data_IF_346560719704
#
_entry.id   IF_346560719704
#
_cell.length_a   1.000
_cell.length_b   1.000
_cell.length_c   1.000
_cell.angle_alpha   90.00
_cell.angle_beta   90.00
_cell.angle_gamma   90.00
#
_symmetry.space_group_name_H-M   'P 1'
#
loop_
_entity.id
_entity.type
_entity.pdbx_description
1 polymer ?
#
# COMPACT_ATOMS: atom_id res chain seq x y z
N UNK A 1 3.61 -8.30 6.07
CA UNK A 1 4.00 -7.11 6.79
C UNK A 1 3.22 -6.16 7.30
N UNK A 2 2.35 -6.00 6.08
CA UNK A 2 1.63 -4.46 6.09
C UNK A 2 0.47 -5.21 7.15
N UNK A 3 -0.09 -6.05 7.38
CA UNK A 3 -1.24 -6.88 8.12
C UNK A 3 -0.46 -7.03 9.91
N UNK A 4 0.67 -7.10 10.13
CA UNK A 4 1.25 -6.82 11.32
C UNK A 4 1.36 -5.73 12.15
N UNK A 5 1.48 -4.59 11.11
CA UNK A 5 1.94 -3.29 11.16
C UNK A 5 0.06 -2.89 11.40
N UNK A 6 -0.72 -3.09 10.64
CA UNK A 6 -2.20 -2.77 11.05
C UNK A 6 -2.78 -3.08 12.34
N UNK A 7 -2.38 -4.60 12.70
CA UNK A 7 -3.05 -5.28 13.89
C UNK A 7 -2.24 -5.08 15.60
N UNK A 8 -1.08 -4.17 14.77
CA UNK A 8 -0.24 -3.71 16.00
C UNK A 8 -0.88 -2.46 16.32
N UNK A 9 -1.48 -1.44 15.57
CA UNK A 9 -2.31 0.05 15.65
C UNK A 9 -3.38 -0.71 16.45
N UNK A 10 -4.08 -1.73 15.65
CA UNK A 10 -4.91 -1.91 16.22
C UNK A 10 -5.44 -2.49 17.86
N UNK A 11 -4.24 -3.12 18.41
CA UNK A 11 -3.60 -3.37 19.85
C UNK A 11 -3.36 -1.85 20.60
N UNK A 12 -2.49 -0.96 20.28
CA UNK A 12 -2.39 0.62 20.39
C UNK A 12 -3.88 1.08 21.03
N UNK A 13 -4.95 0.83 20.17
CA UNK A 13 -6.14 1.72 19.97
C UNK A 13 -6.58 0.70 20.96
N UNK A 14 -6.82 -0.09 21.55
CA UNK A 14 -7.46 -0.82 22.64
C UNK A 14 -6.36 -1.00 24.42
N UNK A 15 -5.28 -0.16 24.01
CA UNK A 15 -4.75 0.15 25.26
C UNK A 15 -4.45 -1.19 25.80
N UNK A 16 -3.94 -1.56 27.02
CA UNK A 16 -3.60 -2.74 28.10
C UNK A 16 -4.58 -4.10 27.78
N UNK A 17 -6.06 -3.24 27.02
CA UNK A 17 -7.11 -4.69 27.19
C UNK A 17 -6.68 -5.32 25.73
N UNK A 18 -6.36 -4.53 24.93
CA UNK A 18 -5.26 -5.16 23.67
C UNK A 18 -4.72 -6.66 23.65
N UNK A 19 -3.85 -6.41 24.84
CA UNK A 19 -3.05 -7.18 25.31
C UNK A 19 -3.67 -8.47 25.62
N UNK A 20 -4.56 -8.88 26.57
CA UNK A 20 -5.12 -9.44 26.93
C UNK A 20 -6.25 -10.45 25.98
N UNK A 21 -5.75 -11.94 26.32
CA UNK A 21 -6.29 -12.92 25.36
C UNK A 21 -7.83 -12.93 25.12
N UNK A 22 -8.97 -12.12 26.17
CA UNK A 22 -9.72 -12.16 26.34
C UNK A 22 -10.56 -11.15 25.00
N UNK A 23 -9.46 -10.49 24.41
CA UNK A 23 -10.14 -9.63 23.50
C UNK A 23 -9.54 -10.27 22.08
N UNK A 24 -9.72 -10.04 21.00
CA UNK A 24 -9.69 -10.55 19.65
C UNK A 24 -8.61 -10.17 19.00
N UNK A 25 -8.18 -9.27 19.46
CA UNK A 25 -7.15 -8.43 18.12
C UNK A 25 -5.64 -8.87 19.22
N UNK A 26 -6.07 -9.47 20.35
CA UNK A 26 -4.27 -10.26 20.66
C UNK A 26 -4.42 -11.08 19.75
N UNK A 27 -5.25 -11.99 19.36
CA UNK A 27 -5.23 -13.10 18.61
C UNK A 27 -4.80 -12.61 16.89
N UNK A 28 -5.09 -11.51 16.40
CA UNK A 28 -5.17 -11.32 15.29
C UNK A 28 -3.52 -10.58 14.69
N UNK A 29 -3.57 -10.26 16.38
CA UNK A 29 -1.58 -9.48 15.85
C UNK A 29 -0.88 -10.66 15.49
N UNK A 30 -1.01 -11.78 16.72
CA UNK A 30 -0.31 -13.13 16.84
C UNK A 30 -0.55 -13.74 15.29
N UNK A 31 -1.69 -13.82 14.95
CA UNK A 31 -1.80 -14.74 13.38
C UNK A 31 -1.22 -13.70 12.74
N UNK A 32 -1.01 -12.14 12.50
CA UNK A 32 -0.50 -11.42 11.44
C UNK A 32 0.62 -12.02 11.60
N UNK A 33 1.39 -11.90 12.43
CA UNK A 33 2.83 -12.53 12.31
C UNK A 33 3.61 -13.27 11.52
N UNK A 34 2.35 -14.43 11.36
CA UNK A 34 3.20 -15.62 10.38
C UNK A 34 3.56 -14.89 8.65
N UNK A 35 2.33 -14.41 8.38
CA UNK A 35 2.17 -13.85 7.02
C UNK A 35 3.33 -13.02 6.25
N UNK A 36 4.55 -12.66 7.13
CA UNK A 36 5.61 -12.29 6.10
C UNK A 36 6.50 -13.35 6.41
N UNK A 37 6.32 -14.90 7.36
CA UNK A 37 7.21 -15.90 7.21
C UNK A 37 6.97 -16.86 6.16
N UNK A 38 5.59 -17.18 6.48
CA UNK A 38 5.34 -18.45 6.16
C UNK A 38 4.91 -18.20 4.43
N UNK A 39 5.14 -19.05 3.63
CA UNK A 39 4.96 -19.36 2.15
C UNK A 39 6.12 -18.48 1.20
N UNK A 40 7.28 -18.46 1.77
CA UNK A 40 8.69 -17.77 1.20
C UNK A 40 8.38 -16.36 2.25
N UNK A 41 9.57 -16.45 2.72
CA UNK A 41 10.20 -15.48 3.44
C UNK A 41 9.77 -13.64 2.63
N UNK A 42 9.23 -12.88 3.56
CA UNK A 42 8.81 -11.35 2.89
C UNK A 42 10.06 -10.90 1.97
N UNK A 43 11.25 -11.49 2.24
CA UNK A 43 13.03 -11.05 1.58
C UNK A 43 12.90 -12.10 0.05
N UNK A 44 12.05 -13.14 0.06
CA UNK A 44 12.30 -14.07 -0.71
C UNK A 44 11.48 -14.28 -1.97
N UNK A 45 10.25 -13.32 -1.76
CA UNK A 45 9.08 -12.78 -1.98
C UNK A 45 9.45 -11.51 -3.13
N UNK A 46 10.55 -10.94 -2.33
CA UNK A 46 11.04 -9.43 -3.08
C UNK A 46 12.32 -9.92 -4.39
N UNK A 47 12.91 -11.08 -3.81
CA UNK A 47 13.59 -11.38 -4.79
C UNK A 47 12.96 -12.30 -6.19
N UNK A 48 11.92 -13.11 -5.87
CA UNK A 48 11.46 -13.77 -6.84
C UNK A 48 10.31 -12.45 -7.67
N UNK A 49 9.77 -11.74 -7.11
CA UNK A 49 9.64 -10.35 -7.81
C UNK A 49 10.51 -9.86 -8.72
N UNK A 50 11.92 -9.58 -8.16
CA UNK A 50 13.22 -9.18 -8.96
C UNK A 50 13.27 -9.87 -10.07
N UNK A 51 13.16 -10.99 -9.39
CA UNK A 51 13.32 -12.27 -10.85
C UNK A 51 12.51 -12.18 -12.25
N UNK A 52 10.77 -12.20 -11.39
CA UNK A 52 9.91 -12.30 -12.69
C UNK A 52 10.30 -11.11 -13.69
N UNK A 53 10.53 -9.54 -12.63
CA UNK A 53 10.59 -8.10 -13.77
C UNK A 53 12.43 -8.23 -14.68
N UNK A 54 13.33 -9.03 -13.91
CA UNK A 54 14.38 -8.96 -14.71
C UNK A 54 14.04 -9.62 -16.07
N UNK A 55 13.25 -11.50 -15.79
CA UNK A 55 13.27 -12.18 -16.92
C UNK A 55 12.18 -11.68 -17.71
N UNK A 56 10.72 -11.80 -17.69
CA UNK A 56 9.68 -11.69 -18.23
C UNK A 56 9.56 -10.07 -18.05
N UNK A 57 10.20 -9.21 -17.65
CA UNK A 57 9.89 -7.69 -17.74
C UNK A 57 7.88 -7.36 -17.40
N UNK A 58 7.89 -7.92 -16.48
CA UNK A 58 6.30 -7.94 -15.57
C UNK A 58 5.90 -6.56 -15.05
N UNK A 59 7.21 -5.72 -15.06
CA UNK A 59 6.65 -4.26 -14.76
C UNK A 59 5.98 -3.30 -15.56
N UNK A 60 6.54 -3.45 -16.72
CA UNK A 60 5.52 -3.11 -17.98
C UNK A 60 4.27 -3.09 -17.95
N UNK A 61 3.85 -4.24 -17.69
CA UNK A 61 2.86 -4.71 -17.24
C UNK A 61 1.59 -3.81 -16.31
N UNK A 62 2.63 -4.27 -15.56
CA UNK A 62 1.91 -3.43 -13.94
C UNK A 62 1.92 -1.67 -14.34
N UNK A 63 3.00 -0.98 -14.93
CA UNK A 63 2.32 0.33 -14.82
C UNK A 63 1.49 0.56 -15.81
N UNK A 64 1.21 -0.40 -17.05
CA UNK A 64 0.56 0.06 -18.19
C UNK A 64 -0.86 0.01 -17.57
N UNK A 65 -1.24 -1.01 -16.38
CA UNK A 65 -2.30 -1.26 -15.50
C UNK A 65 -3.08 0.13 -15.04
N UNK A 66 -1.51 1.01 -14.22
CA UNK A 66 -1.85 2.32 -13.44
C UNK A 66 -2.36 2.78 -14.70
N UNK A 67 -1.92 3.28 -15.97
CA UNK A 67 -2.24 3.93 -16.62
C UNK A 67 -3.21 4.20 -17.08
N UNK A 68 -4.16 2.76 -17.17
CA UNK A 68 -5.23 2.64 -17.32
C UNK A 68 -6.42 3.57 -16.74
N UNK A 69 -6.10 2.93 -15.48
CA UNK A 69 -6.63 3.73 -13.99
C UNK A 69 -6.36 5.20 -13.96
N UNK A 70 -5.04 5.87 -14.59
CA UNK A 70 -4.70 7.12 -14.99
C UNK A 70 -5.72 7.98 -15.48
N UNK A 71 -6.11 7.67 -16.27
CA UNK A 71 -6.94 7.91 -17.28
C UNK A 71 -8.48 8.29 -17.05
N UNK A 72 -8.89 7.79 -15.96
CA UNK A 72 -10.08 7.60 -15.27
C UNK A 72 -10.49 8.86 -14.00
N UNK A 73 -9.21 8.83 -13.61
CA UNK A 73 -9.46 9.12 -12.30
C UNK A 73 -9.77 10.43 -12.49
N UNK A 74 -10.96 11.23 -11.83
CA UNK A 74 -11.67 12.50 -12.39
C UNK A 74 -11.08 13.51 -11.23
N UNK A 75 -10.43 13.24 -10.18
CA UNK A 75 -9.56 14.18 -9.03
C UNK A 75 -8.00 14.29 -9.78
N UNK A 76 -8.01 15.96 -10.11
CA UNK A 76 -6.65 15.83 -10.83
C UNK A 76 -5.58 16.23 -10.00
N UNK A 77 -5.56 16.21 -8.62
CA UNK A 77 -5.17 16.67 -7.54
C UNK A 77 -4.08 14.98 -7.26
N UNK A 78 -5.20 14.36 -7.28
CA UNK A 78 -4.89 12.77 -7.04
C UNK A 78 -4.38 11.93 -8.16
N UNK A 79 -4.66 12.00 -9.47
CA UNK A 79 -4.03 12.03 -10.62
C UNK A 79 -2.53 12.40 -10.90
N UNK A 80 -2.46 13.27 -10.98
CA UNK A 80 -1.02 14.03 -10.42
C UNK A 80 -0.39 13.49 -9.85
N UNK A 81 -0.75 13.19 -8.49
CA UNK A 81 0.11 12.44 -7.61
C UNK A 81 -0.04 11.03 -7.63
N UNK A 82 -0.60 10.08 -8.31
CA UNK A 82 -0.15 8.77 -9.21
C UNK A 82 0.40 8.62 -10.05
N UNK A 83 0.40 9.95 -10.87
CA UNK A 83 1.29 9.64 -12.03
C UNK A 83 2.95 9.93 -11.68
N UNK A 84 2.92 11.21 -10.64
CA UNK A 84 4.11 11.75 -10.44
C UNK A 84 4.69 10.32 -9.49
N UNK A 85 4.01 9.93 -8.41
CA UNK A 85 4.95 8.49 -8.34
C UNK A 85 4.76 7.42 -8.65
N UNK A 86 4.10 7.28 -10.14
CA UNK A 86 4.35 5.99 -10.92
C UNK A 86 5.77 6.81 -11.72
N UNK A 87 6.11 7.55 -12.00
CA UNK A 87 7.47 7.67 -13.07
C UNK A 87 8.30 7.95 -12.01
N UNK A 88 8.46 8.11 -10.86
CA UNK A 88 9.46 8.11 -9.95
C UNK A 88 10.03 7.04 -9.74
N UNK A 89 9.45 6.59 -9.33
CA UNK A 89 8.90 4.54 -9.13
C UNK A 89 9.47 3.68 -10.50
N UNK A 90 9.14 4.12 -11.50
CA UNK A 90 9.70 3.23 -12.92
C UNK A 90 11.15 3.74 -12.62
N UNK A 91 11.53 5.53 -13.21
CA UNK A 91 12.66 5.08 -13.01
C UNK A 91 13.57 4.81 -11.85
N UNK A 92 13.76 4.70 -10.40
CA UNK A 92 13.78 4.08 -9.33
C UNK A 92 14.39 2.50 -9.92
N UNK A 93 13.36 1.70 -10.15
CA UNK A 93 13.25 0.23 -11.07
C UNK A 93 14.13 0.04 -11.93
N UNK A 94 13.98 0.84 -12.77
CA UNK A 94 15.39 0.30 -14.07
C UNK A 94 16.32 0.61 -13.69
N UNK A 95 16.50 1.86 -13.03
CA UNK A 95 17.83 1.73 -12.13
C UNK A 95 18.60 1.15 -11.42
N UNK A 96 17.71 0.47 -10.18
CA UNK A 96 18.02 -0.93 -9.25
C UNK A 96 18.02 -2.50 -10.74
N UNK A 97 17.56 -2.30 -11.67
CA UNK A 97 17.56 -3.32 -12.39
C UNK A 97 19.00 -3.42 -13.02
N UNK A 98 19.27 -2.41 -13.91
CA UNK A 98 20.75 -2.07 -14.39
C UNK A 98 21.70 -2.26 -13.30
N UNK A 99 21.33 -2.03 -12.43
CA UNK A 99 22.33 -2.63 -11.06
C UNK A 99 23.12 -3.83 -11.08
N UNK A 100 22.27 -4.78 -11.33
CA UNK A 100 22.79 -6.16 -11.25
C UNK A 100 22.90 -7.01 -10.18
N UNK A 101 23.83 -7.39 -9.71
CA UNK A 101 23.89 -7.91 -8.41
C UNK A 101 23.38 -7.37 -7.24
N UNK A 102 23.25 -6.09 -7.18
CA UNK A 102 23.22 -4.98 -6.14
C UNK A 102 21.75 -4.51 -6.34
N UNK A 103 21.18 -5.15 -7.05
CA UNK A 103 19.39 -4.92 -7.32
C UNK A 103 18.96 -5.98 -5.90
N UNK A 104 19.69 -7.02 -5.83
CA UNK A 104 18.72 -8.24 -4.58
C UNK A 104 18.85 -7.01 -3.33
N UNK A 105 19.97 -6.31 -3.39
CA UNK A 105 19.75 -5.56 -1.90
C UNK A 105 18.56 -3.82 -1.64
N UNK A 106 17.85 -3.95 -2.76
CA UNK A 106 17.07 -2.96 -2.65
C UNK A 106 15.69 -3.52 -2.96
N UNK A 107 16.03 -4.91 -3.22
CA UNK A 107 13.86 -5.35 -3.44
C UNK A 107 13.27 -5.33 -3.02
N UNK A 108 13.58 -5.28 -1.53
CA UNK A 108 12.49 -5.57 -0.65
C UNK A 108 11.77 -4.04 -0.37
N UNK A 109 12.84 -2.66 -0.89
CA UNK A 109 12.03 -1.60 -0.70
C UNK A 109 11.49 -1.14 -1.86
N UNK A 110 11.62 -1.83 -3.24
CA UNK A 110 10.81 -1.90 -4.24
C UNK A 110 9.84 -2.45 -3.91
N UNK A 111 9.62 -3.70 -3.61
CA UNK A 111 8.39 -4.69 -3.41
C UNK A 111 7.46 -3.50 -2.52
N UNK A 112 7.50 -3.19 -1.34
CA UNK A 112 7.13 -2.23 -0.87
C UNK A 112 6.72 -1.14 -1.24
N UNK A 113 7.69 -0.31 -1.96
CA UNK A 113 7.09 0.92 -2.66
C UNK A 113 5.88 0.41 -3.87
N UNK A 114 6.33 -0.46 -4.52
CA UNK A 114 5.35 -0.95 -5.62
C UNK A 114 3.91 -1.10 -5.21
N UNK A 115 4.22 -1.89 -3.81
CA UNK A 115 3.10 -2.69 -2.73
C UNK A 115 1.95 -1.17 -2.62
N UNK A 116 2.71 0.27 -2.14
CA UNK A 116 1.99 1.20 -1.81
C UNK A 116 1.53 1.99 -3.39
N UNK A 117 2.63 1.45 -4.12
CA UNK A 117 1.35 1.80 -5.63
C UNK A 117 0.27 1.54 -5.76
N UNK A 118 0.17 0.34 -5.59
CA UNK A 118 -0.47 -0.57 -6.11
C UNK A 118 -1.86 -0.55 -4.98
N UNK A 119 -1.62 -0.11 -3.87
CA UNK A 119 -2.65 0.37 -2.62
C UNK A 119 -3.68 1.28 -3.23
N UNK A 120 -2.84 2.79 -3.84
CA UNK A 120 -3.39 3.99 -4.46
C UNK A 120 -4.19 3.13 -5.16
N UNK A 121 -3.39 2.85 -6.44
CA UNK A 121 -4.34 2.49 -7.68
C UNK A 121 -5.61 1.68 -7.48
N UNK A 122 -5.63 0.70 -6.31
CA UNK A 122 -6.74 0.11 -6.42
C UNK A 122 -7.97 1.08 -5.30
N UNK A 123 -7.70 1.51 -4.76
CA UNK A 123 -8.13 2.57 -3.95
C UNK A 123 -8.88 3.57 -5.04
N UNK A 124 -8.27 4.11 -6.13
CA UNK A 124 -8.99 4.93 -7.15
C UNK A 124 -9.59 4.13 -7.91
N UNK A 125 -9.47 3.31 -8.49
CA UNK A 125 -10.34 2.05 -9.39
C UNK A 125 -11.55 1.99 -8.32
N UNK A 126 -11.60 1.42 -7.10
CA UNK A 126 -12.83 1.09 -6.27
C UNK A 126 -13.80 2.54 -5.68
N UNK A 127 -12.84 3.65 -5.97
CA UNK A 127 -13.53 5.07 -5.97
C UNK A 127 -14.29 4.98 -7.46
N UNK A 128 -13.93 5.25 -8.45
CA UNK A 128 -14.47 4.90 -9.72
C UNK A 128 -15.70 3.96 -10.35
N UNK A 129 -15.35 2.74 -9.97
CA UNK A 129 -16.30 1.54 -10.40
C UNK A 129 -17.28 1.75 -9.32
N UNK A 130 -17.50 1.72 -8.05
CA UNK A 130 -17.83 1.24 -6.94
C UNK A 130 -18.80 2.41 -6.38
N UNK A 131 -17.59 3.41 -5.23
CA UNK A 131 -18.28 4.12 -4.02
C UNK A 131 -17.24 5.08 -4.12
N UNK A 132 -17.54 6.64 -4.92
CA UNK A 132 -16.74 7.66 -4.77
C UNK A 132 -16.11 8.05 -3.15
N UNK A 133 -16.52 7.41 -2.12
CA UNK A 133 -15.75 7.65 -0.35
C UNK A 133 -14.35 6.67 -0.82
N UNK A 134 -14.43 6.11 -1.90
CA UNK A 134 -12.48 5.36 -1.92
C UNK A 134 -11.92 6.52 -2.80
N UNK A 135 -12.66 7.44 -2.99
CA UNK A 135 -11.17 8.37 -3.55
C UNK A 135 -10.85 9.31 -3.25
N UNK A 136 -11.57 9.82 -1.46
CA UNK A 136 -11.49 10.06 -0.66
C UNK A 136 -9.99 9.62 0.18
N UNK A 137 -10.69 8.22 0.28
CA UNK A 137 -9.80 7.45 1.12
C UNK A 137 -8.27 6.92 0.07
N UNK A 138 -8.21 7.08 -0.70
CA UNK A 138 -6.87 7.06 -1.61
C UNK A 138 -5.95 8.96 -1.98
N UNK A 139 -6.53 9.70 -1.34
CA UNK A 139 -6.32 11.52 -1.33
C UNK A 139 -5.31 10.95 0.16
N UNK A 140 -5.86 10.41 1.37
CA UNK A 140 -5.32 10.24 2.75
C UNK A 140 -4.85 9.18 2.72
N UNK A 141 -4.40 8.34 1.87
CA UNK A 141 -3.38 7.12 1.72
C UNK A 141 -2.12 7.68 0.77
N UNK A 142 -2.69 8.46 -0.01
CA UNK A 142 -1.38 8.95 -1.31
C UNK A 142 -0.89 10.30 0.23
N UNK A 143 -1.24 10.59 0.50
CA UNK A 143 -1.02 12.25 1.65
C UNK A 143 0.15 11.12 2.89
N UNK A 144 -0.58 10.07 3.57
CA UNK A 144 0.26 9.51 4.62
C UNK A 144 1.49 8.25 3.87
N UNK A 145 1.53 7.61 2.91
CA UNK A 145 2.05 6.67 2.42
C UNK A 145 2.96 6.84 1.26
N UNK A 146 2.15 7.93 0.63
CA UNK A 146 3.26 7.86 -0.94
C UNK A 146 4.08 9.13 -0.28
N UNK A 147 3.53 10.80 -0.06
CA UNK A 147 4.06 11.49 0.20
C UNK A 147 4.23 12.00 1.77
N UNK A 148 4.30 11.32 3.00
CA UNK A 148 4.92 11.02 3.82
C UNK A 148 4.90 11.98 4.76
N UNK A 149 3.09 12.64 4.52
CA UNK A 149 3.27 13.91 5.31
C UNK A 149 2.31 13.54 6.45
N UNK A 150 2.24 14.61 7.20
CA UNK A 150 1.27 14.37 8.33
C UNK A 150 -0.25 14.91 7.88
N UNK A 151 -1.34 13.84 8.10
CA UNK A 151 -2.94 14.25 7.71
C UNK A 151 -3.42 15.27 9.02
N UNK A 152 -3.86 16.34 8.28
CA UNK A 152 -4.22 17.26 8.91
C UNK A 152 -5.72 16.77 9.27
N UNK A 153 -6.65 17.78 10.90
CA UNK A 153 -7.25 16.92 11.60
C UNK A 153 -8.77 17.75 10.76
N UNK A 154 -8.23 18.50 10.05
CA UNK A 154 -9.15 19.12 9.00
C UNK A 154 -9.90 18.23 8.17
N UNK A 155 -8.93 17.88 7.26
CA UNK A 155 -9.21 17.02 6.13
C UNK A 155 -9.88 15.71 6.60
N UNK A 156 -9.59 15.21 7.78
CA UNK A 156 -10.08 14.00 8.61
C UNK A 156 -11.52 14.46 9.14
N UNK A 157 -11.53 15.34 9.41
CA UNK A 157 -13.04 15.45 9.86
C UNK A 157 -13.74 15.86 8.64
N UNK A 158 -14.14 15.68 7.94
CA UNK A 158 -14.09 16.58 6.33
C UNK A 158 -14.45 14.97 5.60
N UNK A 159 -13.63 14.40 5.40
CA UNK A 159 -14.12 13.25 5.10
C UNK A 159 -14.95 12.17 5.59
N UNK A 160 -15.95 11.69 4.45
CA UNK A 160 -17.11 10.71 4.48
C UNK A 160 -16.49 9.31 5.62
N UNK A 161 -17.11 9.05 6.54
CA UNK A 161 -17.04 7.49 7.16
C UNK A 161 -17.46 6.51 5.62
N UNK A 162 -16.17 5.70 5.34
CA UNK A 162 -16.30 4.81 4.51
C UNK A 162 -17.21 3.31 5.64
N UNK A 163 -16.66 3.11 6.76
CA UNK A 163 -17.37 2.50 7.76
C UNK A 163 -17.89 2.84 8.92
N UNK A 164 -19.37 2.75 9.14
CA UNK A 164 -20.07 2.99 10.43
C UNK A 164 -19.81 1.88 10.83
N UNK A 165 -18.85 1.72 12.19
CA UNK A 165 -18.66 0.98 13.42
C UNK A 165 -20.62 1.06 14.49
N UNK A 166 -20.91 0.32 14.02
CA UNK A 166 -21.86 0.16 14.91
C UNK A 166 -21.85 -0.37 16.04
N UNK A 167 -22.19 0.82 17.07
CA UNK A 167 -21.93 0.71 18.40
C UNK A 167 -23.18 -0.27 18.87
N UNK A 168 -22.91 -0.98 18.71
CA UNK A 168 -23.79 -2.10 19.80
C UNK A 168 -22.99 -2.47 20.97
#
# INVERSE_FOLDING_TARGET
EVSAMITRLALELHGGLGFLEEFPVARWHREALITPIWEGSSNIQALDLLELMNKKHTHEQFFEEINRTLALIPDEDLRSILKDKKQSLWVELIKMLDSGQDAQYYAKEMLTALGELAALDALCRAGIETDPRFLQMAHLYAEKHLLKRRLDLQTLRNCEKLFYLNPK
#
